data_IF_195838910082
#
_entry.id   IF_195838910082
#
_cell.length_a   1.000
_cell.length_b   1.000
_cell.length_c   1.000
_cell.angle_alpha   90.00
_cell.angle_beta   90.00
_cell.angle_gamma   90.00
#
_symmetry.space_group_name_H-M   'P 1'
#
loop_
_entity.id
_entity.type
_entity.pdbx_description
1 polymer ?
#
# COMPACT_ATOMS: atom_id res chain seq x y z
N UNK A 1 11.26 -10.26 2.21
CA UNK A 1 11.78 -9.28 0.78
C UNK A 1 12.46 -10.43 0.19
N UNK A 2 12.77 -9.91 -1.04
CA UNK A 2 13.30 -10.89 -2.40
C UNK A 2 14.19 -10.03 -2.73
N UNK A 3 15.44 -10.29 -2.94
CA UNK A 3 16.86 -9.41 -3.91
C UNK A 3 17.02 -10.36 -5.17
N UNK A 4 17.01 -9.46 -6.44
CA UNK A 4 17.15 -10.20 -7.30
C UNK A 4 18.84 -10.35 -7.53
N UNK A 5 19.20 -11.76 -8.55
CA UNK A 5 20.36 -11.73 -8.23
C UNK A 5 21.59 -10.77 -8.64
N UNK A 6 22.53 -10.50 -8.15
CA UNK A 6 23.18 -9.56 -8.43
C UNK A 6 22.64 -8.09 -8.65
N UNK A 7 21.95 -7.73 -8.03
CA UNK A 7 21.51 -6.41 -7.68
C UNK A 7 21.73 -5.64 -6.69
N UNK A 8 22.46 -4.77 -6.54
CA UNK A 8 22.72 -4.36 -4.95
C UNK A 8 21.42 -3.87 -4.59
N UNK A 9 21.03 -4.39 -3.23
CA UNK A 9 19.55 -4.09 -2.19
C UNK A 9 20.04 -3.77 -1.19
N UNK A 10 19.58 -3.01 -0.93
CA UNK A 10 19.75 -2.79 0.72
C UNK A 10 18.74 -3.01 1.42
N UNK A 11 19.23 -3.54 2.72
CA UNK A 11 17.81 -4.10 3.50
C UNK A 11 18.11 -3.51 4.97
N UNK A 12 17.27 -2.53 5.46
CA UNK A 12 17.63 -2.35 6.63
C UNK A 12 16.31 -3.33 7.19
N UNK A 13 16.73 -3.38 8.86
CA UNK A 13 15.79 -4.60 9.47
C UNK A 13 15.85 -3.39 10.81
N UNK A 14 14.90 -3.53 11.84
CA UNK A 14 15.02 -3.39 13.40
C UNK A 14 13.98 -4.43 13.94
N UNK A 15 14.86 -5.27 14.55
CA UNK A 15 14.62 -6.60 14.92
C UNK A 15 14.13 -6.53 16.58
N UNK A 16 13.17 -6.72 16.77
CA UNK A 16 11.96 -6.61 18.04
C UNK A 16 10.85 -6.32 17.99
N UNK A 17 10.01 -6.06 18.98
CA UNK A 17 8.95 -5.27 19.17
C UNK A 17 9.13 -4.19 20.06
N UNK A 18 8.97 -2.85 19.08
CA UNK A 18 9.45 -1.66 19.54
C UNK A 18 8.03 -0.90 20.16
N UNK A 19 8.04 -0.96 21.52
CA UNK A 19 6.61 -0.24 22.08
C UNK A 19 7.02 1.41 22.13
N UNK A 20 8.19 1.91 21.80
CA UNK A 20 8.34 3.07 21.41
C UNK A 20 8.61 3.31 20.35
N UNK A 21 7.94 4.66 19.32
CA UNK A 21 7.47 4.42 17.46
C UNK A 21 9.33 4.97 17.03
N UNK A 22 10.37 4.33 17.82
CA UNK A 22 11.73 5.36 17.45
C UNK A 22 12.27 4.33 16.33
N UNK A 23 12.68 3.26 16.37
CA UNK A 23 13.28 2.49 15.30
C UNK A 23 12.48 3.87 13.79
N UNK A 24 11.26 3.34 13.04
CA UNK A 24 11.20 4.20 12.03
C UNK A 24 11.38 5.78 11.82
N UNK A 25 11.14 6.49 12.78
CA UNK A 25 11.59 7.74 12.48
C UNK A 25 13.14 7.94 12.42
N UNK A 26 13.62 6.80 13.41
CA UNK A 26 15.15 6.83 12.92
C UNK A 26 15.73 6.71 11.51
N UNK A 27 14.80 5.94 11.03
CA UNK A 27 15.55 5.30 9.76
C UNK A 27 15.05 6.38 8.38
N UNK A 28 13.80 7.17 8.52
CA UNK A 28 13.29 8.14 7.29
C UNK A 28 14.73 9.64 7.79
N UNK A 29 14.85 10.08 8.85
CA UNK A 29 15.84 11.03 9.31
C UNK A 29 17.30 10.77 8.78
N UNK A 30 17.55 9.26 8.85
CA UNK A 30 19.06 8.80 8.19
C UNK A 30 18.95 8.97 7.12
N UNK A 31 17.71 8.64 6.16
CA UNK A 31 17.52 9.55 4.58
C UNK A 31 17.82 10.20 4.36
N UNK A 32 17.55 11.51 4.86
CA UNK A 32 17.93 12.81 4.73
C UNK A 32 19.47 13.04 4.75
N UNK A 33 20.35 12.02 5.43
CA UNK A 33 21.98 12.61 5.54
C UNK A 33 22.65 11.55 4.63
N UNK A 34 22.01 10.72 4.14
CA UNK A 34 22.75 10.06 2.79
C UNK A 34 23.16 10.62 1.84
N UNK A 35 23.92 10.35 1.38
CA UNK A 35 24.67 10.87 -0.26
C UNK A 35 24.56 10.42 -1.33
N UNK A 36 24.25 9.11 -1.46
CA UNK A 36 23.54 8.45 -2.46
C UNK A 36 22.37 7.26 -1.84
N UNK A 37 21.26 7.91 -2.27
CA UNK A 37 20.07 6.88 -2.07
C UNK A 37 19.31 6.03 -3.24
N UNK A 38 18.83 4.51 -2.71
CA UNK A 38 18.06 4.34 -4.14
C UNK A 38 16.67 4.83 -3.91
N UNK A 39 16.22 4.75 -5.11
CA UNK A 39 15.16 5.24 -5.99
C UNK A 39 14.00 4.97 -5.17
N UNK A 40 13.84 3.42 -4.80
CA UNK A 40 12.37 2.97 -4.27
C UNK A 40 12.91 2.35 -3.30
N UNK A 41 12.16 2.36 -2.34
CA UNK A 41 11.89 1.87 -1.15
C UNK A 41 10.35 1.19 -0.74
N UNK A 42 10.74 0.54 -0.30
CA UNK A 42 9.42 -1.05 -0.14
C UNK A 42 9.94 -1.02 1.27
N UNK A 43 8.71 -0.62 2.21
CA UNK A 43 8.92 -0.87 4.23
C UNK A 43 7.61 -1.21 4.25
N UNK A 44 7.82 -2.20 4.99
CA UNK A 44 6.60 -2.92 5.77
C UNK A 44 6.94 -2.32 7.13
N UNK A 45 5.93 -1.44 7.61
CA UNK A 45 5.84 -1.01 8.92
C UNK A 45 4.58 -0.06 9.27
N UNK A 46 3.71 -0.64 10.18
CA UNK A 46 2.42 0.16 10.36
C UNK A 46 2.12 -0.36 11.83
N UNK A 47 1.62 1.09 12.59
CA UNK A 47 0.69 0.91 13.73
C UNK A 47 -0.57 1.71 13.55
N UNK A 48 -1.44 1.80 14.19
CA UNK A 48 -3.04 2.22 14.29
C UNK A 48 -2.93 3.55 14.20
N UNK A 49 -3.07 4.50 13.49
CA UNK A 49 -3.12 6.04 13.26
C UNK A 49 -4.04 6.73 14.42
N UNK A 50 -4.72 6.10 15.32
CA UNK A 50 -5.14 6.53 16.03
C UNK A 50 -4.40 6.45 17.59
N UNK A 51 -3.17 6.04 17.25
CA UNK A 51 -2.64 5.75 18.75
C UNK A 51 -1.46 6.33 18.62
N UNK A 52 -1.26 7.25 17.37
CA UNK A 52 -0.27 8.18 17.11
C UNK A 52 -0.66 10.00 17.38
N UNK A 53 0.39 10.29 18.04
CA UNK A 53 0.13 11.83 18.32
C UNK A 53 -0.23 12.62 17.06
N UNK A 54 -0.89 13.68 17.04
CA UNK A 54 -0.87 14.34 15.43
C UNK A 54 0.71 14.72 15.23
N UNK A 55 1.35 15.56 15.92
CA UNK A 55 2.16 16.08 15.92
C UNK A 55 3.76 15.19 15.63
N UNK A 56 3.30 13.45 15.67
CA UNK A 56 4.58 12.82 15.30
C UNK A 56 4.11 12.31 13.61
N UNK A 57 2.45 12.06 13.49
CA UNK A 57 2.13 12.18 12.31
C UNK A 57 2.26 12.93 11.29
N UNK A 58 2.52 14.21 11.77
CA UNK A 58 2.57 15.33 10.86
C UNK A 58 4.14 15.67 10.52
N UNK A 59 5.19 15.08 11.41
CA UNK A 59 6.39 15.23 11.56
C UNK A 59 6.73 14.07 10.12
N UNK A 60 6.32 12.91 10.60
CA UNK A 60 6.69 11.81 9.96
C UNK A 60 6.25 11.86 8.56
N UNK A 61 4.94 12.64 7.90
CA UNK A 61 4.78 13.20 6.59
C UNK A 61 4.95 14.11 6.56
N UNK A 62 5.91 15.69 7.01
CA UNK A 62 6.94 15.93 6.55
C UNK A 62 7.98 15.62 6.03
N UNK A 63 8.84 14.27 6.49
CA UNK A 63 10.01 13.35 6.10
C UNK A 63 9.35 12.23 4.68
N UNK A 64 8.26 12.25 4.33
CA UNK A 64 7.58 11.83 3.20
C UNK A 64 7.53 12.57 2.21
N UNK A 65 7.24 14.21 2.71
CA UNK A 65 7.28 15.41 1.64
C UNK A 65 8.82 15.74 1.13
N UNK A 66 9.56 15.56 1.88
CA UNK A 66 11.15 15.91 1.65
C UNK A 66 11.60 14.77 0.59
N UNK A 67 11.33 13.05 1.17
CA UNK A 67 11.90 11.91 0.86
C UNK A 67 11.02 12.31 -0.94
N UNK A 68 9.77 12.31 -0.95
CA UNK A 68 9.07 12.45 -2.47
C UNK A 68 10.00 13.61 -2.95
N UNK A 69 10.38 15.21 -2.61
CA UNK A 69 10.59 15.90 -3.21
C UNK A 69 12.10 15.59 -3.70
N UNK A 70 12.91 15.06 -2.97
CA UNK A 70 14.13 13.98 -3.56
C UNK A 70 13.73 13.07 -4.61
N UNK A 71 12.48 13.19 -5.32
CA UNK A 71 12.60 12.39 -6.37
C UNK A 71 12.39 10.57 -6.05
N UNK A 72 12.22 10.14 -4.71
CA UNK A 72 12.43 8.73 -4.11
C UNK A 72 10.79 8.28 -4.06
N UNK A 73 10.83 7.12 -4.42
CA UNK A 73 9.26 6.47 -4.69
C UNK A 73 9.34 5.82 -3.53
N UNK A 74 8.03 5.62 -2.31
CA UNK A 74 8.47 5.48 -1.13
C UNK A 74 6.78 4.55 -1.09
N UNK A 75 7.13 3.51 -1.09
CA UNK A 75 5.82 2.55 -0.89
C UNK A 75 5.61 1.78 0.07
N UNK A 76 4.74 1.95 0.98
CA UNK A 76 4.33 1.05 2.35
C UNK A 76 3.16 -0.10 1.90
N UNK A 77 3.31 -0.88 2.59
CA UNK A 77 2.02 -2.21 3.29
C UNK A 77 0.68 -1.60 3.82
N UNK A 78 0.11 -1.74 2.96
CA UNK A 78 -1.61 -1.35 4.02
C UNK A 78 -1.75 -1.83 4.88
N UNK A 79 -1.28 -3.34 5.23
CA UNK A 79 -1.75 -3.27 6.67
C UNK A 79 -2.16 -5.13 6.22
N UNK A 80 -2.51 -5.91 7.14
CA UNK A 80 -3.06 -7.33 6.85
C UNK A 80 -4.11 -7.30 8.11
N UNK A 81 -5.05 -6.53 8.55
CA UNK A 81 -6.03 -6.89 9.26
C UNK A 81 -7.23 -6.04 8.45
N UNK A 82 -7.53 -5.82 7.06
CA UNK A 82 -8.01 -5.32 6.17
C UNK A 82 -9.09 -3.99 7.07
N UNK A 83 -9.91 -3.71 6.79
CA UNK A 83 -10.83 -2.36 7.83
C UNK A 83 -10.13 -2.12 9.15
N UNK A 84 -9.62 -2.98 9.20
CA UNK A 84 -9.05 -2.97 11.08
C UNK A 84 -10.53 -3.26 11.92
N UNK A 85 -10.17 -3.48 13.07
CA UNK A 85 -11.55 -3.13 14.21
C UNK A 85 -11.17 -1.99 15.26
N UNK A 86 -11.60 -1.62 15.71
CA UNK A 86 -11.33 0.03 17.01
C UNK A 86 -12.73 -0.55 17.56
N UNK A 87 -12.82 -0.86 19.16
CA UNK A 87 -13.70 -0.95 19.93
C UNK A 87 -13.28 0.91 20.60
N UNK A 88 -14.40 1.88 20.35
CA UNK A 88 -14.42 2.99 21.22
C UNK A 88 -15.42 3.82 21.39
N UNK A 89 -15.81 3.98 23.09
CA UNK A 89 -16.81 4.04 23.19
C UNK A 89 -18.27 3.14 23.58
N UNK A 90 -18.09 2.14 23.09
CA UNK A 90 -18.59 1.03 23.47
C UNK A 90 -18.97 0.93 21.65
N UNK A 91 -18.53 1.44 20.97
CA UNK A 91 -19.48 1.53 19.89
C UNK A 91 -18.11 0.34 18.67
N UNK A 92 -18.01 0.03 17.34
CA UNK A 92 -17.27 -0.27 16.64
C UNK A 92 -16.88 0.70 15.89
N UNK A 93 -15.43 0.52 15.05
CA UNK A 93 -15.52 1.64 13.71
C UNK A 93 -13.71 0.77 13.15
N UNK A 94 -13.97 0.86 11.99
CA UNK A 94 -12.55 0.88 11.07
C UNK A 94 -11.53 1.46 11.69
N UNK A 95 -10.39 1.14 11.63
CA UNK A 95 -9.35 1.47 12.24
C UNK A 95 -7.50 1.37 10.97
N UNK A 96 -7.93 2.82 10.59
CA UNK A 96 -6.79 3.00 9.44
C UNK A 96 -5.58 2.86 10.23
N UNK A 97 -4.64 2.37 9.23
CA UNK A 97 -2.81 1.90 10.02
C UNK A 97 -1.88 3.50 9.13
N UNK A 98 -1.06 3.83 10.08
CA UNK A 98 -0.14 4.93 9.87
C UNK A 98 1.24 3.98 9.39
N UNK A 99 2.17 4.35 8.39
CA UNK A 99 2.26 5.48 7.49
C UNK A 99 1.19 5.22 6.15
N UNK A 100 0.39 3.98 6.13
CA UNK A 100 -0.32 3.68 4.90
C UNK A 100 -1.32 4.63 4.52
N UNK A 101 -1.79 5.35 5.55
CA UNK A 101 -2.30 6.34 5.30
C UNK A 101 -1.55 8.11 4.72
N UNK A 102 -0.99 7.80 5.02
CA UNK A 102 -0.24 9.40 4.34
C UNK A 102 -0.46 9.75 3.21
N UNK A 103 -0.15 11.25 3.02
CA UNK A 103 -0.49 11.38 1.16
C UNK A 103 0.20 11.69 0.70
N UNK A 104 1.94 11.35 1.27
CA UNK A 104 3.07 10.91 0.65
C UNK A 104 3.57 10.28 -0.16
N UNK A 105 3.21 9.39 -0.01
CA UNK A 105 3.58 7.92 -0.13
C UNK A 105 2.54 7.06 -0.87
N UNK A 106 3.34 6.01 -1.69
CA UNK A 106 2.14 4.53 -2.26
C UNK A 106 1.89 3.96 -1.55
N UNK A 107 0.64 3.81 -1.56
CA UNK A 107 -0.01 2.33 -0.25
C UNK A 107 -0.17 1.33 -1.15
N UNK A 108 0.28 -0.11 -0.76
CA UNK A 108 0.07 -1.41 -1.35
C UNK A 108 -0.93 -2.28 -0.69
N UNK A 109 -2.01 -2.58 -1.43
CA UNK A 109 -2.50 -3.91 -0.83
C UNK A 109 -2.30 -5.11 -1.80
N UNK A 110 -3.57 -6.01 -1.07
CA UNK A 110 -3.02 -7.11 -1.25
C UNK A 110 -4.36 -8.05 -2.29
N UNK A 111 -3.71 -8.96 -2.97
CA UNK A 111 -4.58 -9.91 -3.93
C UNK A 111 -4.46 -11.40 -3.78
N UNK A 112 -4.83 -11.91 -4.21
CA UNK A 112 -4.82 -13.48 -4.20
C UNK A 112 -5.66 -14.04 -5.52
N UNK A 113 -4.68 -15.63 -5.58
CA UNK A 113 -5.28 -15.98 -7.17
C UNK A 113 -6.88 -16.62 -6.45
N UNK A 114 -7.74 -16.62 -7.15
CA UNK A 114 -9.38 -17.14 -7.09
C UNK A 114 -8.78 -18.52 -7.30
N UNK A 115 -7.95 -19.43 -7.77
CA UNK A 115 -7.32 -20.63 -8.06
C UNK A 115 -6.39 -20.96 -6.99
N UNK A 116 -5.78 -21.47 -6.44
CA UNK A 116 -4.98 -21.57 -5.23
C UNK A 116 -3.39 -22.14 -6.25
N UNK A 117 -3.80 -23.04 -7.36
CA UNK A 117 -2.72 -23.69 -8.01
C UNK A 117 -2.57 -23.10 -9.27
N UNK A 118 -3.67 -22.02 -10.06
CA UNK A 118 -3.88 -21.59 -11.13
C UNK A 118 -3.69 -19.87 -11.24
N UNK A 119 -2.19 -19.35 -11.90
CA UNK A 119 -2.18 -18.25 -12.31
C UNK A 119 -3.18 -17.68 -13.58
N UNK A 120 -4.35 -17.29 -12.82
CA UNK A 120 -5.58 -16.69 -13.53
C UNK A 120 -6.11 -15.28 -12.90
N UNK A 121 -7.12 -15.37 -12.72
CA UNK A 121 -7.62 -13.79 -12.19
C UNK A 121 -7.02 -13.91 -10.78
N UNK A 122 -6.90 -12.71 -10.49
CA UNK A 122 -6.76 -12.09 -9.22
C UNK A 122 -8.31 -12.05 -8.23
N UNK A 123 -8.20 -11.97 -7.06
CA UNK A 123 -9.37 -11.39 -6.21
C UNK A 123 -8.63 -10.96 -4.88
N UNK A 124 -9.34 -9.98 -4.32
CA UNK A 124 -9.37 -9.10 -3.13
C UNK A 124 -8.63 -10.71 -2.25
N UNK A 125 -7.19 -9.95 -1.77
CA UNK A 125 -7.08 -11.08 -0.38
C UNK A 125 -7.59 -10.54 0.98
N UNK A 126 -8.46 -11.15 1.86
CA UNK A 126 -9.86 -10.58 2.70
C UNK A 126 -8.36 -9.83 3.53
N UNK A 127 -7.06 -9.85 4.12
CA UNK A 127 -6.57 -9.23 4.70
C UNK A 127 -5.79 -7.34 4.55
N UNK A 128 -5.81 -7.69 2.95
CA UNK A 128 -5.36 -6.81 2.56
C UNK A 128 -6.04 -5.01 3.07
N UNK A 129 -5.19 -4.56 4.07
CA UNK A 129 -4.91 -3.46 5.08
C UNK A 129 -6.49 -2.33 3.79
N UNK A 130 -6.97 -1.77 4.12
CA UNK A 130 -7.62 -0.71 3.47
C UNK A 130 -8.79 0.30 4.11
N UNK A 131 -8.48 1.72 3.92
CA UNK A 131 -9.74 2.23 4.58
C UNK A 131 -9.55 4.11 4.12
N UNK A 132 -9.88 4.82 4.93
CA UNK A 132 -9.92 5.87 4.63
C UNK A 132 -9.20 7.04 5.53
N UNK A 133 -8.67 8.09 4.99
CA UNK A 133 -7.63 9.19 5.90
C UNK A 133 -8.00 10.59 5.11
N UNK A 134 -7.33 11.76 5.52
CA UNK A 134 -7.52 12.88 4.40
C UNK A 134 -6.42 13.08 3.37
N UNK A 135 -6.65 13.16 1.80
CA UNK A 135 -5.79 13.32 1.21
C UNK A 135 -6.58 13.45 -0.35
N UNK A 136 -5.66 14.26 -1.40
CA UNK A 136 -5.66 14.33 -2.49
C UNK A 136 -6.41 13.76 -4.01
N UNK A 137 -7.15 12.50 -3.19
CA UNK A 137 -7.74 11.77 -4.26
C UNK A 137 -9.34 11.71 -4.44
N UNK A 138 -9.98 12.95 -4.34
CA UNK A 138 -11.00 13.51 -4.28
C UNK A 138 -12.19 12.70 -5.41
N UNK A 139 -11.79 12.94 -6.81
CA UNK A 139 -12.26 12.25 -7.72
C UNK A 139 -12.78 10.44 -7.48
N UNK A 140 -11.46 10.10 -7.47
CA UNK A 140 -11.35 8.35 -7.18
C UNK A 140 -12.20 8.31 -5.39
N UNK A 141 -12.71 8.67 -4.85
CA UNK A 141 -13.10 8.77 -3.84
C UNK A 141 -14.36 8.45 -3.84
N UNK A 142 -14.63 10.16 -4.16
CA UNK A 142 -16.02 10.26 -4.49
C UNK A 142 -16.86 9.54 -5.33
N UNK A 143 -16.61 8.61 -6.49
CA UNK A 143 -17.04 8.09 -7.77
C UNK A 143 -16.95 6.97 -6.79
N UNK A 144 -16.34 5.74 -5.97
CA UNK A 144 -16.53 4.65 -5.23
C UNK A 144 -17.53 4.82 -3.98
N UNK A 145 -17.70 6.29 -3.41
CA UNK A 145 -18.52 6.33 -2.75
C UNK A 145 -20.10 6.81 -3.00
N UNK A 146 -20.22 6.93 -4.67
CA UNK A 146 -21.25 6.96 -5.13
C UNK A 146 -21.60 5.60 -5.62
N UNK A 147 -20.75 5.17 -5.75
CA UNK A 147 -21.03 4.16 -7.05
C UNK A 147 -21.08 2.76 -6.52
N UNK A 148 -20.36 2.21 -5.26
CA UNK A 148 -20.02 0.76 -4.40
C UNK A 148 -21.84 0.53 -3.72
N UNK A 149 -22.01 -0.65 -3.99
CA UNK A 149 -23.08 -1.18 -3.30
C UNK A 149 -23.17 -1.70 -2.38
N UNK A 150 -21.95 -1.81 -1.95
CA UNK A 150 -21.73 -2.52 -0.82
C UNK A 150 -20.93 -1.57 0.26
N UNK A 151 -21.17 -0.29 0.62
CA UNK A 151 -20.81 0.76 1.78
C UNK A 151 -20.73 0.29 3.00
N UNK A 152 -20.28 -0.16 3.82
CA UNK A 152 -20.38 -0.23 5.69
C UNK A 152 -21.24 0.76 5.79
N UNK A 153 -22.10 0.44 7.27
CA UNK A 153 -22.45 1.80 7.75
C UNK A 153 -21.32 3.16 8.27
N UNK A 154 -22.16 4.58 7.56
CA UNK A 154 -21.40 5.79 7.80
C UNK A 154 -20.50 5.56 9.28
N UNK A 155 -21.44 5.12 10.15
CA UNK A 155 -20.29 5.23 11.35
C UNK A 155 -18.84 4.41 11.73
N UNK A 156 -18.70 3.74 10.52
CA UNK A 156 -17.30 3.09 10.61
C UNK A 156 -16.16 3.53 10.28
N UNK A 157 -17.01 4.50 9.24
CA UNK A 157 -15.38 5.30 8.66
C UNK A 157 -16.08 6.69 8.40
N UNK A 158 -14.38 7.75 7.89
CA UNK A 158 -14.62 8.42 7.66
C UNK A 158 -14.63 9.24 6.20
N UNK A 159 -15.59 9.24 5.64
CA UNK A 159 -15.74 9.29 4.01
C UNK A 159 -15.51 10.97 3.78
N UNK A 160 -14.75 12.40 4.68
CA UNK A 160 -14.61 12.95 4.25
C UNK A 160 -12.89 13.12 4.23
N UNK A 161 -12.01 11.93 3.84
CA UNK A 161 -10.85 11.53 3.93
C UNK A 161 -10.60 11.24 2.45
N UNK A 162 -8.82 11.10 2.61
CA UNK A 162 -8.50 10.51 1.38
C UNK A 162 -8.63 8.81 2.25
N UNK A 163 -8.14 8.22 0.92
CA UNK A 163 -8.47 6.73 1.22
C UNK A 163 -7.40 5.91 0.57
N UNK A 164 -6.91 4.45 0.93
CA UNK A 164 -6.21 3.77 0.41
C UNK A 164 -6.58 2.16 0.56
N UNK A 165 -5.98 1.21 -0.23
CA UNK A 165 -4.44 1.68 -0.83
C UNK A 165 -4.25 2.64 -2.06
N UNK A 166 -3.30 2.79 -3.00
CA UNK A 166 -3.27 3.53 -4.15
C UNK A 166 -3.32 1.99 -5.34
N UNK A 167 -2.44 1.29 -4.79
CA UNK A 167 -2.43 -0.15 -6.01
C UNK A 167 -2.32 -1.67 -4.98
N UNK A 168 -2.73 -2.63 -5.58
CA UNK A 168 -2.14 -3.88 -5.11
C UNK A 168 -1.15 -4.54 -5.96
N UNK A 169 -1.07 -5.85 -5.27
CA UNK A 169 -0.31 -6.99 -5.88
C UNK A 169 -0.73 -8.06 -5.31
N UNK A 170 -0.02 -9.30 -5.17
CA UNK A 170 0.31 -10.62 -4.63
C UNK A 170 -0.08 -10.39 -3.13
N UNK A 171 -0.46 -11.07 -2.38
CA UNK A 171 0.13 -10.50 -1.08
C UNK A 171 -0.39 -12.26 0.00
N UNK A 172 -0.87 -13.27 -0.98
CA UNK A 172 -0.95 -14.63 -0.26
C UNK A 172 -0.07 -15.64 -1.07
N UNK A 173 0.51 -16.52 -0.19
CA UNK A 173 1.20 -17.86 -0.67
C UNK A 173 2.92 -18.21 -0.93
N UNK A 174 3.81 -17.05 -0.46
CA UNK A 174 4.79 -17.07 -1.01
C UNK A 174 6.21 -17.98 -0.60
N UNK A 175 6.75 -18.32 -0.81
CA UNK A 175 8.38 -18.86 -0.71
C UNK A 175 9.33 -18.14 -0.34
N UNK A 176 9.87 -18.36 0.84
CA UNK A 176 10.39 -17.70 1.21
C UNK A 176 11.51 -18.53 1.68
N UNK A 177 13.28 -18.43 1.63
CA UNK A 177 14.28 -18.53 2.77
C UNK A 177 14.63 -18.02 3.65
N UNK A 178 14.60 -18.67 4.92
CA UNK A 178 14.78 -17.98 5.85
C UNK A 178 16.00 -18.98 6.70
N UNK A 179 16.94 -18.78 6.87
CA UNK A 179 18.11 -19.53 7.83
C UNK A 179 18.03 -21.06 7.08
N UNK A 180 18.59 -20.68 6.24
CA UNK A 180 18.67 -21.50 4.79
C UNK A 180 17.48 -22.76 4.55
N UNK A 181 16.26 -22.31 5.55
CA UNK A 181 15.19 -23.02 5.04
C UNK A 181 14.15 -22.55 4.23
N UNK A 182 13.68 -23.29 3.26
CA UNK A 182 12.43 -22.92 2.27
C UNK A 182 11.31 -22.83 3.23
N UNK A 183 10.46 -21.59 3.48
CA UNK A 183 9.26 -21.15 3.94
C UNK A 183 8.17 -21.65 3.09
N UNK A 184 7.22 -22.34 2.69
CA UNK A 184 5.73 -22.05 2.33
C UNK A 184 4.73 -21.05 3.06
N UNK A 185 4.14 -20.41 2.24
CA UNK A 185 2.74 -19.73 2.82
C UNK A 185 2.95 -18.42 3.80
N UNK A 186 3.87 -17.70 3.27
CA UNK A 186 4.46 -16.18 4.18
C UNK A 186 3.20 -15.60 3.16
N UNK A 187 2.13 -14.66 3.98
CA UNK A 187 1.47 -13.97 3.10
C UNK A 187 1.13 -12.80 4.14
N UNK A 188 0.77 -11.51 3.71
CA UNK A 188 0.99 -10.10 4.01
C UNK A 188 0.71 -9.37 3.12
N UNK A 189 0.57 -8.04 2.73
CA UNK A 189 1.29 -6.71 2.24
C UNK A 189 2.94 -6.20 1.93
N UNK A 190 3.40 -7.09 3.09
CA UNK A 190 4.06 -6.78 3.08
C UNK A 190 5.29 -8.02 2.26
N UNK A 191 4.70 -8.48 1.57
CA UNK A 191 5.38 -9.66 0.28
C UNK A 191 4.86 -8.68 -1.18
N UNK A 192 3.07 -8.06 -0.93
CA UNK A 192 2.88 -7.36 -2.00
C UNK A 192 3.35 -5.74 -2.62
N UNK A 193 4.12 -5.31 -1.67
CA UNK A 193 5.09 -4.44 -1.32
C UNK A 193 6.05 -4.20 -2.12
N UNK A 194 7.45 -4.50 -1.91
CA UNK A 194 8.30 -5.88 -2.66
C UNK A 194 8.17 -5.63 -3.96
N UNK A 195 6.68 -6.47 -4.15
CA UNK A 195 6.48 -6.96 -6.06
C UNK A 195 6.68 -5.35 -6.46
N UNK A 196 5.81 -4.87 -6.02
CA UNK A 196 5.26 -3.41 -6.79
C UNK A 196 6.51 -2.74 -7.16
N UNK A 197 7.01 -2.36 -5.64
CA UNK A 197 8.32 -1.55 -5.69
C UNK A 197 9.57 -2.11 -6.94
N UNK A 198 9.80 -3.44 -6.67
CA UNK A 198 10.47 -4.57 -7.79
C UNK A 198 10.35 -4.15 -9.46
N UNK A 199 9.01 -3.85 -9.82
CA UNK A 199 8.26 -3.78 -10.73
C UNK A 199 8.30 -1.90 -11.18
N UNK A 200 8.30 -0.93 -10.44
CA UNK A 200 8.84 0.18 -10.90
C UNK A 200 10.32 0.61 -10.44
N UNK A 201 11.02 -0.16 -10.18
CA UNK A 201 12.63 -0.24 -10.30
C UNK A 201 12.88 -0.21 -11.92
N UNK A 202 12.48 -1.58 -12.34
CA UNK A 202 12.42 -1.82 -13.56
C UNK A 202 11.94 -1.12 -14.45
N UNK A 203 10.78 -0.23 -14.42
CA UNK A 203 10.06 1.09 -15.29
C UNK A 203 10.98 2.37 -15.01
N UNK A 204 11.92 2.32 -13.97
CA UNK A 204 12.78 3.57 -13.64
C UNK A 204 14.17 3.11 -14.27
N UNK A 205 14.30 1.88 -14.47
CA UNK A 205 15.61 1.66 -15.42
C UNK A 205 15.33 1.89 -17.09
N UNK A 206 14.16 1.72 -17.39
CA UNK A 206 13.56 1.99 -18.73
C UNK A 206 13.76 3.13 -18.79
N UNK A 207 13.23 4.55 -17.92
CA UNK A 207 13.24 5.85 -17.78
C UNK A 207 14.55 6.32 -17.86
N UNK A 208 15.53 5.81 -17.06
CA UNK A 208 17.40 6.62 -16.91
C UNK A 208 17.68 5.93 -18.23
N UNK A 209 17.39 4.96 -19.24
CA UNK A 209 18.16 4.51 -20.18
C UNK A 209 17.72 5.40 -21.90
N UNK A 210 16.19 5.78 -21.45
CA UNK A 210 15.78 6.56 -22.24
C UNK A 210 15.80 8.42 -22.18
N UNK A 211 16.69 8.76 -20.71
CA UNK A 211 17.23 9.86 -20.58
C UNK A 211 15.96 10.70 -20.01
N UNK A 212 14.76 9.94 -19.35
CA UNK A 212 14.00 10.54 -18.58
C UNK A 212 14.15 10.58 -17.54
N UNK A 213 13.51 11.54 -16.24
CA UNK A 213 13.54 11.41 -14.90
C UNK A 213 13.35 10.58 -14.11
N UNK A 214 13.25 9.84 -12.68
CA UNK A 214 12.77 8.85 -12.24
C UNK A 214 10.99 9.43 -11.92
N UNK A 215 10.41 8.26 -11.84
CA UNK A 215 9.16 8.44 -11.37
C UNK A 215 8.86 9.37 -10.26
N UNK A 216 9.78 8.87 -8.89
CA UNK A 216 9.43 9.72 -7.77
C UNK A 216 8.01 9.33 -6.99
N UNK A 217 7.55 10.31 -6.76
CA UNK A 217 6.44 10.06 -6.24
C UNK A 217 5.21 9.84 -7.41
N UNK A 218 4.61 8.49 -7.34
CA UNK A 218 3.55 7.68 -8.20
C UNK A 218 2.30 8.38 -8.32
N UNK A 219 1.62 8.69 -7.18
CA UNK A 219 0.35 8.77 -6.78
C UNK A 219 -0.03 9.76 -7.92
N UNK A 220 0.20 10.97 -8.32
CA UNK A 220 -0.26 12.39 -8.85
C UNK A 220 -0.63 12.09 -9.80
N UNK A 221 0.45 11.38 -10.55
CA UNK A 221 0.22 10.61 -11.73
C UNK A 221 -0.34 9.21 -12.16
N UNK A 222 -0.81 8.61 -11.25
CA UNK A 222 -1.41 7.33 -11.50
C UNK A 222 -2.76 7.51 -10.95
N UNK A 223 -3.45 8.69 -10.39
CA UNK A 223 -4.59 9.02 -10.53
C UNK A 223 -5.08 9.71 -11.68
N UNK A 224 -4.26 10.55 -11.82
CA UNK A 224 -4.19 11.04 -13.57
C UNK A 224 -4.77 10.45 -14.31
N UNK A 225 -4.22 9.29 -14.56
CA UNK A 225 -3.90 8.18 -15.60
C UNK A 225 -5.27 7.47 -15.08
N UNK A 226 -6.09 7.37 -14.38
CA UNK A 226 -6.61 6.41 -13.63
C UNK A 226 -6.65 5.17 -13.67
N UNK A 227 -5.14 4.89 -13.24
CA UNK A 227 -4.97 3.39 -13.23
C UNK A 227 -4.74 3.01 -14.43
N UNK A 228 -4.22 3.36 -15.18
CA UNK A 228 -3.99 3.09 -17.10
C UNK A 228 -2.51 2.07 -16.71
N UNK A 229 -2.99 1.07 -17.10
CA UNK A 229 -1.68 0.19 -16.98
C UNK A 229 -1.59 -0.97 -15.85
N UNK A 230 -2.86 -0.89 -14.62
CA UNK A 230 -2.74 -2.06 -13.75
C UNK A 230 -4.35 -2.76 -13.93
N UNK A 231 -4.33 -3.97 -13.71
CA UNK A 231 -5.51 -4.61 -13.71
C UNK A 231 -6.66 -4.41 -12.60
N UNK A 232 -7.72 -3.72 -12.77
CA UNK A 232 -8.89 -3.46 -11.64
C UNK A 232 -9.41 -4.38 -11.65
N UNK A 233 -9.16 -4.77 -9.93
CA UNK A 233 -9.76 -6.24 -8.98
C UNK A 233 -11.13 -5.77 -8.72
N UNK A 234 -12.11 -6.55 -8.88
CA UNK A 234 -13.46 -6.08 -8.74
C UNK A 234 -14.55 -7.00 -8.22
N UNK A 235 -13.93 -8.19 -7.36
CA UNK A 235 -14.00 -9.46 -7.10
C UNK A 235 -13.40 -9.53 -4.99
N UNK A 236 -14.38 -9.55 -4.33
CA UNK A 236 -14.14 -9.84 -2.90
C UNK A 236 -14.34 -8.62 -1.82
N UNK A 237 -14.02 -8.99 -1.05
CA UNK A 237 -13.63 -7.72 0.95
C UNK A 237 -13.12 -7.58 1.60
N UNK A 238 -11.99 -7.35 1.82
CA UNK A 238 -11.55 -7.37 2.66
C UNK A 238 -12.27 -7.34 4.51
N UNK A 239 -11.60 -8.19 5.36
CA UNK A 239 -12.44 -8.22 6.46
C UNK A 239 -12.22 -6.79 7.40
N UNK A 240 -12.82 -7.29 8.80
CA UNK A 240 -12.94 -5.94 10.18
C UNK A 240 -13.40 -6.56 10.83
N UNK A 241 -14.29 -6.04 11.73
CA UNK A 241 -15.35 -6.85 13.16
C UNK A 241 -15.96 -7.53 13.12
N UNK A 242 -15.65 -8.78 13.67
CA UNK A 242 -16.13 -9.80 13.85
C UNK A 242 -18.12 -9.75 14.45
N UNK A 243 -18.89 -8.75 13.98
CA UNK A 243 -19.94 -8.50 15.39
C UNK A 243 -20.97 -8.59 14.06
N UNK A 244 -22.46 -7.80 14.99
CA UNK A 244 -23.83 -7.86 14.03
C UNK A 244 -24.24 -6.76 13.15
N UNK A 245 -23.21 -5.84 13.50
CA UNK A 245 -23.41 -4.89 12.43
C UNK A 245 -22.65 -5.23 10.69
N UNK A 246 -21.26 -5.62 10.87
CA UNK A 246 -20.44 -5.41 9.51
C UNK A 246 -20.20 -6.73 9.39
N UNK A 247 -20.74 -7.95 10.20
CA UNK A 247 -20.40 -9.64 9.88
C UNK A 247 -18.42 -9.73 9.41
N UNK A 248 -17.92 -8.88 9.99
CA UNK A 248 -16.57 -9.68 9.99
C UNK A 248 -16.03 -8.96 8.38
N UNK A 249 -16.86 -8.01 7.62
CA UNK A 249 -16.44 -7.40 6.39
C UNK A 249 -16.26 -5.77 6.60
N UNK A 250 -15.12 -5.42 5.58
CA UNK A 250 -15.09 -3.94 5.74
C UNK A 250 -15.53 -3.49 4.50
N UNK A 251 -14.86 -2.66 3.74
CA UNK A 251 -15.04 -1.91 1.83
C UNK A 251 -14.64 -3.41 1.41
N UNK A 252 -15.43 -3.59 -0.05
CA UNK A 252 -16.01 -4.41 -1.24
C UNK A 252 -15.10 -3.47 -2.15
N UNK A 253 -14.15 -3.95 -3.03
CA UNK A 253 -13.56 -3.84 -4.18
C UNK A 253 -14.75 -4.01 -5.41
N UNK A 254 -14.59 -3.08 -6.19
CA UNK A 254 -15.62 -2.77 -7.32
C UNK A 254 -15.06 -1.94 -8.55
N UNK A 255 -15.50 -1.64 -9.56
CA UNK A 255 -14.67 -1.01 -11.05
C UNK A 255 -14.18 0.60 -10.46
N UNK A 256 -13.04 0.45 -10.94
CA UNK A 256 -12.16 1.67 -10.59
C UNK A 256 -11.28 1.33 -9.48
N UNK A 257 -11.49 2.97 -8.34
CA UNK A 257 -10.48 2.81 -7.43
C UNK A 257 -11.24 2.16 -6.50
N UNK A 258 -10.61 1.40 -5.61
CA UNK A 258 -11.99 0.98 -4.21
C UNK A 258 -11.10 1.13 -3.37
N UNK A 259 -10.66 1.29 -1.78
CA UNK A 259 -10.07 0.92 -0.57
C UNK A 259 -9.76 -0.43 -0.21
N UNK A 260 -9.70 -1.16 -0.90
CA UNK A 260 -9.45 -2.63 -0.89
C UNK A 260 -7.96 -2.69 -1.68
N UNK A 261 -8.07 -2.52 -2.88
CA UNK A 261 -7.14 -2.89 -4.24
C UNK A 261 -6.35 -1.59 -4.69
N UNK A 262 -7.05 -0.25 -4.13
CA UNK A 262 -7.08 0.73 -4.92
C UNK A 262 -7.17 0.60 -6.04
N UNK A 263 -6.34 1.15 -7.12
CA UNK A 263 -6.64 1.15 -8.87
C UNK A 263 -5.91 -0.72 -9.29
N UNK A 264 -5.61 -0.75 -8.08
CA UNK A 264 -5.62 -2.71 -8.71
C UNK A 264 -4.03 -3.12 -9.05
N UNK A 265 -3.75 -4.25 -9.51
CA UNK A 265 -2.48 -5.09 -9.86
C UNK A 265 -1.84 -4.90 -11.18
N UNK A 266 -0.27 -4.72 -10.95
CA UNK A 266 0.65 -3.83 -12.04
C UNK A 266 0.86 -5.37 -13.50
N UNK A 267 0.16 -4.78 -14.71
CA UNK A 267 0.06 -5.25 -15.83
C UNK A 267 1.34 -4.71 -16.31
N UNK A 268 2.67 -5.04 -16.35
CA UNK A 268 4.39 -4.44 -16.27
C UNK A 268 4.22 -4.22 -17.73
N UNK A 269 3.95 -5.03 -18.96
CA UNK A 269 4.10 -3.85 -20.43
C UNK A 269 2.86 -2.90 -20.30
N UNK A 270 2.16 -2.97 -19.89
CA UNK A 270 1.20 -1.61 -19.92
C UNK A 270 1.69 -0.68 -18.99
N UNK A 271 1.96 -0.93 -17.59
CA UNK A 271 2.17 -0.14 -17.19
C UNK A 271 3.08 0.95 -17.37
N UNK A 272 4.41 0.26 -18.12
CA UNK A 272 5.60 0.48 -18.61
C UNK A 272 5.06 1.56 -19.92
N UNK A 273 4.00 1.19 -20.47
CA UNK A 273 3.56 2.45 -21.61
C UNK A 273 2.98 3.39 -21.06
N UNK A 274 2.32 3.21 -19.92
CA UNK A 274 1.86 4.78 -19.53
C UNK A 274 2.74 5.59 -18.32
N UNK A 275 3.60 5.27 -18.50
CA UNK A 275 4.90 6.21 -16.92
C UNK A 275 6.31 6.00 -17.99
N UNK A 276 6.09 5.71 -19.17
CA UNK A 276 7.14 6.20 -20.45
C UNK A 276 7.08 7.51 -20.44
N UNK A 277 5.97 7.88 -21.40
CA UNK A 277 5.89 9.40 -21.83
C UNK A 277 4.90 10.48 -20.44
N UNK A 278 5.89 11.75 -20.49
CA UNK A 278 5.42 12.54 -19.42
C UNK A 278 3.88 12.74 -19.38
#
# INVERSE_FOLDING_TARGET
MSAGANISTWVNSSPGWHEVQEPFLQWILLLSNESTLPHVYTVSYGDDEDSLSSIYIQRVNTEFMKATALGLTLLFASGDTGAGCWSVSGRHKFRPSFPASSPYITTVGGTSFRNPFLITNEVVDYISGGGFSPSYQEEAVAQFLKSSSHLPPSSYFNASGGAYPDVAALSDGYWVVSNNVPIPWVSGTSASTPVFGGILSLINEHRILNGQPLLGFLNPRLYQQHGAGLFDETHGCHESCLNEEVEGQGFCSGPGWDPVTGWGTPSFPALLKTLLNP
#
